data_IF_523276840907
#
_entry.id   IF_523276840907
#
_cell.length_a   1.000
_cell.length_b   1.000
_cell.length_c   1.000
_cell.angle_alpha   90.00
_cell.angle_beta   90.00
_cell.angle_gamma   90.00
#
_symmetry.space_group_name_H-M   'P 1'
#
loop_
_entity.id
_entity.type
_entity.pdbx_description
1 polymer ?
#
# COMPACT_ATOMS: atom_id res chain seq x y z
N UNK A 1 30.92 55.95 -8.37
CA UNK A 1 30.25 55.35 -9.69
C UNK A 1 30.95 53.79 -9.53
N UNK A 2 30.23 52.92 -9.49
CA UNK A 2 30.46 51.71 -9.46
C UNK A 2 30.68 51.59 -11.00
N UNK A 3 32.31 50.95 -12.02
CA UNK A 3 31.99 50.99 -13.15
C UNK A 3 31.20 49.50 -13.60
N UNK A 4 30.87 49.10 -14.76
CA UNK A 4 29.71 48.64 -15.47
C UNK A 4 30.34 47.29 -15.52
N UNK A 5 31.83 47.15 -15.57
CA UNK A 5 32.71 45.87 -15.18
C UNK A 5 32.49 45.35 -14.03
N UNK A 6 33.09 46.32 -12.90
CA UNK A 6 32.80 45.70 -11.91
C UNK A 6 31.76 45.07 -11.12
N UNK A 7 30.49 46.01 -11.74
CA UNK A 7 29.04 45.34 -11.81
C UNK A 7 29.18 44.00 -12.11
N UNK A 8 29.69 43.59 -13.60
CA UNK A 8 28.97 42.41 -14.07
C UNK A 8 29.97 41.25 -13.41
N UNK A 9 31.68 42.04 -12.55
CA UNK A 9 32.20 40.91 -12.11
C UNK A 9 31.25 40.59 -11.06
N UNK A 10 30.74 41.42 -9.95
CA UNK A 10 30.42 40.92 -8.88
C UNK A 10 28.92 40.05 -9.15
N UNK A 11 27.96 40.32 -10.07
CA UNK A 11 27.07 39.83 -10.41
C UNK A 11 27.48 38.17 -10.93
N UNK A 12 28.56 38.09 -11.85
CA UNK A 12 28.68 37.11 -12.18
C UNK A 12 29.41 36.15 -11.06
N UNK A 13 29.94 36.70 -9.37
CA UNK A 13 30.49 35.82 -8.66
C UNK A 13 29.33 35.47 -7.57
N UNK A 14 28.23 36.13 -7.44
CA UNK A 14 27.13 35.67 -6.73
C UNK A 14 26.38 35.01 -7.39
N UNK A 15 26.14 35.24 -8.82
CA UNK A 15 25.34 34.14 -9.55
C UNK A 15 25.94 32.39 -9.48
N UNK A 16 27.48 32.59 -9.75
CA UNK A 16 28.54 31.53 -9.16
C UNK A 16 28.39 31.14 -8.12
N UNK A 17 28.57 31.87 -6.81
CA UNK A 17 28.44 31.24 -5.68
C UNK A 17 26.66 30.84 -5.42
N UNK A 18 26.03 31.06 -6.08
CA UNK A 18 24.73 30.69 -5.68
C UNK A 18 24.14 29.47 -6.46
N UNK A 19 25.16 29.38 -8.20
CA UNK A 19 25.26 28.15 -8.88
C UNK A 19 25.91 27.21 -7.89
N UNK A 20 26.99 27.11 -7.19
CA UNK A 20 27.81 26.22 -6.48
C UNK A 20 26.72 25.68 -5.31
N UNK A 21 26.17 27.23 -4.35
CA UNK A 21 25.41 26.60 -3.72
C UNK A 21 24.19 25.88 -3.89
N UNK A 22 23.30 26.25 -4.88
CA UNK A 22 22.43 25.34 -5.40
C UNK A 22 22.85 23.98 -6.06
N UNK A 23 23.96 23.57 -6.65
CA UNK A 23 24.65 22.33 -6.93
C UNK A 23 24.94 21.64 -5.81
N UNK A 24 25.57 22.17 -4.89
CA UNK A 24 26.05 21.39 -3.57
C UNK A 24 24.53 21.13 -2.69
N UNK A 25 23.17 21.78 -2.53
CA UNK A 25 21.99 21.18 -2.01
C UNK A 25 21.62 19.99 -3.10
N UNK A 26 21.48 20.19 -4.15
CA UNK A 26 21.59 19.40 -5.42
C UNK A 26 21.77 18.07 -5.20
N UNK A 27 23.10 17.93 -5.09
CA UNK A 27 23.90 16.98 -4.52
C UNK A 27 24.13 16.50 -3.02
N UNK A 28 23.39 16.92 -2.40
CA UNK A 28 22.93 16.51 -0.86
C UNK A 28 21.69 15.83 -0.59
N UNK A 29 20.57 16.84 -1.51
CA UNK A 29 19.24 15.99 -1.89
C UNK A 29 19.52 15.01 -2.82
N UNK A 30 20.41 14.48 -3.06
CA UNK A 30 20.42 13.85 -4.13
C UNK A 30 20.67 12.53 -3.71
N UNK A 31 21.77 12.66 -2.76
CA UNK A 31 22.76 11.70 -1.62
C UNK A 31 21.59 11.03 -0.68
N UNK A 32 21.12 11.73 -0.45
CA UNK A 32 19.62 11.25 0.99
C UNK A 32 18.82 10.68 0.32
N UNK A 33 18.27 11.29 -0.81
CA UNK A 33 17.46 10.15 -1.27
C UNK A 33 18.17 8.90 -2.30
N UNK A 34 19.22 8.70 -2.50
CA UNK A 34 19.45 7.66 -3.04
C UNK A 34 20.09 6.58 -1.96
N UNK A 35 20.58 6.95 -0.63
CA UNK A 35 20.70 6.42 0.53
C UNK A 35 18.85 5.96 1.09
N UNK A 36 17.94 6.78 1.13
CA UNK A 36 17.04 6.37 1.72
C UNK A 36 16.07 5.23 0.53
N UNK A 37 16.62 5.55 -0.76
CA UNK A 37 15.90 3.96 -1.75
C UNK A 37 16.52 3.21 -1.12
N UNK A 38 17.70 3.19 -1.08
CA UNK A 38 18.61 1.83 -0.91
C UNK A 38 18.33 1.50 0.11
N UNK A 39 18.02 1.91 1.22
CA UNK A 39 17.35 1.31 2.53
C UNK A 39 15.98 0.99 2.28
N UNK A 40 15.11 1.38 1.68
CA UNK A 40 13.85 1.14 1.29
C UNK A 40 13.83 0.08 0.86
N UNK A 41 14.34 -0.10 -0.58
CA UNK A 41 14.98 -1.37 -1.17
C UNK A 41 15.24 -2.31 -0.08
N UNK A 42 15.81 -2.39 0.10
CA UNK A 42 16.58 -3.39 0.99
C UNK A 42 15.84 -3.63 2.29
N UNK A 43 14.89 -3.07 3.19
CA UNK A 43 14.09 -3.75 3.85
C UNK A 43 12.87 -4.18 2.61
N UNK A 44 12.72 -3.80 1.34
CA UNK A 44 11.34 -5.03 1.25
C UNK A 44 12.28 -6.20 0.75
N UNK A 45 13.40 -6.06 0.19
CA UNK A 45 14.06 -7.46 -0.39
C UNK A 45 14.28 -8.28 0.96
N UNK A 46 14.54 -8.10 2.45
CA UNK A 46 14.26 -8.57 3.13
C UNK A 46 13.17 -9.09 3.91
N UNK A 47 11.83 -8.05 3.78
CA UNK A 47 10.70 -8.68 4.06
C UNK A 47 10.12 -9.94 2.85
N UNK A 48 10.62 -9.50 1.34
CA UNK A 48 10.12 -10.78 0.68
C UNK A 48 11.02 -11.92 0.69
N UNK A 49 11.83 -11.65 1.37
CA UNK A 49 12.44 -13.04 1.94
C UNK A 49 11.93 -13.81 2.90
N UNK A 50 11.29 -12.88 3.79
CA UNK A 50 10.66 -14.27 5.01
C UNK A 50 9.97 -15.06 4.37
N UNK A 51 9.26 -14.89 3.56
CA UNK A 51 8.43 -16.01 3.01
C UNK A 51 8.77 -17.29 2.73
N UNK A 52 10.27 -17.56 2.09
CA UNK A 52 10.84 -18.45 2.17
C UNK A 52 11.85 -19.36 3.09
N UNK A 53 11.69 -18.54 4.37
CA UNK A 53 11.78 -19.78 5.60
C UNK A 53 10.63 -20.34 6.04
N UNK A 54 10.13 -21.52 5.80
CA UNK A 54 9.57 -22.21 6.37
C UNK A 54 9.61 -22.71 7.58
N UNK A 55 8.63 -22.57 8.25
CA UNK A 55 8.57 -23.17 9.74
C UNK A 55 8.83 -22.30 10.70
N UNK A 56 8.94 -21.02 10.47
CA UNK A 56 8.88 -20.20 11.95
C UNK A 56 8.03 -18.95 12.05
N UNK A 57 8.03 -18.45 13.43
CA UNK A 57 6.69 -17.36 12.91
C UNK A 57 7.28 -16.19 12.66
N UNK A 58 7.19 -15.93 11.69
CA UNK A 58 7.29 -14.48 11.07
C UNK A 58 6.65 -13.77 10.71
N UNK A 59 5.18 -13.02 11.62
CA UNK A 59 4.69 -12.50 11.82
C UNK A 59 5.20 -11.65 12.99
N UNK A 60 5.94 -11.62 13.86
CA UNK A 60 7.09 -10.87 14.68
C UNK A 60 8.12 -10.13 13.58
N UNK A 61 8.63 -10.76 13.24
CA UNK A 61 9.98 -10.06 12.18
C UNK A 61 8.97 -9.31 10.98
N UNK A 62 7.74 -9.58 10.49
CA UNK A 62 7.07 -8.78 9.09
C UNK A 62 6.82 -7.53 9.56
N UNK A 63 6.42 -7.52 10.85
CA UNK A 63 6.06 -6.43 11.63
C UNK A 63 6.89 -5.53 11.83
N UNK A 64 7.65 -5.98 12.24
CA UNK A 64 8.82 -4.92 12.44
C UNK A 64 9.38 -4.25 11.37
N UNK A 65 9.95 -5.31 10.13
CA UNK A 65 10.43 -4.18 8.84
C UNK A 65 9.46 -3.54 8.58
N UNK A 66 8.17 -4.20 8.46
CA UNK A 66 6.79 -2.79 8.18
C UNK A 66 6.82 -1.94 8.80
N UNK A 67 7.17 -1.77 10.13
CA UNK A 67 7.62 -0.74 10.95
C UNK A 67 8.94 0.36 10.60
N UNK A 68 10.14 -0.61 10.51
CA UNK A 68 11.00 -0.11 9.88
C UNK A 68 11.01 0.66 8.61
N UNK A 69 10.56 -0.23 7.94
CA UNK A 69 10.32 0.92 6.50
C UNK A 69 9.01 2.38 6.30
N UNK A 70 8.23 2.02 7.62
CA UNK A 70 7.40 3.68 8.20
C UNK A 70 7.92 4.81 8.60
N UNK A 71 9.28 3.90 8.90
CA UNK A 71 10.20 5.29 9.54
C UNK A 71 10.75 6.22 8.52
N UNK A 72 11.11 4.96 7.46
CA UNK A 72 12.11 5.65 6.98
C UNK A 72 11.46 6.55 5.89
N UNK A 73 9.87 5.88 5.33
CA UNK A 73 8.90 6.70 4.50
C UNK A 73 8.64 8.15 5.22
N UNK A 74 8.58 7.96 6.09
CA UNK A 74 7.32 9.06 7.15
C UNK A 74 8.77 10.34 7.60
N UNK A 75 9.36 11.20 7.09
CA UNK A 75 9.80 11.73 7.90
C UNK A 75 9.02 12.69 8.69
N UNK A 76 10.36 12.78 9.93
CA UNK A 76 9.64 13.62 10.99
C UNK A 76 9.62 15.17 10.56
N UNK A 77 8.19 15.61 11.01
CA UNK A 77 7.68 16.29 10.21
C UNK A 77 8.30 18.01 10.81
N UNK A 78 9.40 18.00 11.34
CA UNK A 78 10.24 19.00 11.72
C UNK A 78 11.43 19.63 10.95
N UNK A 79 12.56 18.13 10.39
CA UNK A 79 13.28 18.33 9.94
C UNK A 79 12.96 18.84 8.48
N UNK A 80 11.94 18.34 8.15
CA UNK A 80 11.66 18.43 6.23
C UNK A 80 11.32 19.89 6.45
N UNK A 81 10.25 20.51 7.18
CA UNK A 81 9.85 21.61 7.38
C UNK A 81 11.34 22.70 7.55
N UNK A 82 12.44 22.35 8.23
CA UNK A 82 13.30 23.42 8.52
C UNK A 82 14.29 23.45 7.37
N UNK A 83 14.17 22.54 6.26
CA UNK A 83 15.00 22.42 5.18
C UNK A 83 15.02 23.20 4.72
N UNK A 84 12.69 22.95 4.22
CA UNK A 84 12.33 23.94 3.17
C UNK A 84 12.22 25.11 3.89
N UNK A 85 12.23 25.85 5.02
CA UNK A 85 12.50 27.28 5.50
C UNK A 85 13.98 28.02 5.27
N UNK A 86 15.06 26.82 5.34
CA UNK A 86 16.17 27.11 5.42
C UNK A 86 16.27 27.81 3.84
N UNK A 87 15.88 26.71 2.94
CA UNK A 87 16.03 27.10 0.95
C UNK A 87 14.83 28.42 1.20
N UNK A 88 13.78 28.50 1.46
CA UNK A 88 12.95 29.64 1.01
C UNK A 88 14.27 30.89 1.74
N UNK A 89 14.30 30.61 2.77
CA UNK A 89 15.43 31.50 3.42
C UNK A 89 16.26 32.21 2.78
N UNK A 90 17.03 31.09 2.01
CA UNK A 90 18.33 31.72 1.17
C UNK A 90 17.55 32.72 -0.14
N UNK A 91 16.60 31.41 -0.85
CA UNK A 91 16.17 32.22 -2.20
C UNK A 91 15.52 33.43 -1.90
N UNK A 92 14.62 33.93 -0.17
CA UNK A 92 14.48 34.98 -0.39
C UNK A 92 15.61 36.08 -0.18
N UNK A 93 16.96 35.87 0.69
CA UNK A 93 17.85 36.91 0.79
C UNK A 93 18.59 37.08 -1.04
N UNK A 94 18.86 35.91 -1.46
CA UNK A 94 19.24 36.17 -2.79
C UNK A 94 18.41 37.34 -4.03
N UNK A 95 17.06 37.05 -3.72
CA UNK A 95 16.12 37.83 -4.53
C UNK A 95 15.99 39.07 -4.03
N UNK A 96 16.58 39.41 -2.65
CA UNK A 96 16.69 40.48 -2.57
C UNK A 96 18.01 41.14 -2.34
N UNK A 97 19.08 40.57 -2.46
CA UNK A 97 20.50 41.07 -2.55
C UNK A 97 20.20 41.69 -4.21
N UNK A 98 19.68 40.77 -5.13
CA UNK A 98 20.21 41.03 -6.46
C UNK A 98 19.00 41.89 -6.72
N UNK A 99 18.02 42.39 -6.24
CA UNK A 99 16.87 43.35 -6.75
C UNK A 99 17.39 44.90 -6.09
N UNK A 100 18.54 44.65 -5.29
CA UNK A 100 18.94 45.65 -4.35
C UNK A 100 20.08 46.54 -5.27
N UNK A 101 20.65 45.54 -6.11
CA UNK A 101 21.95 45.37 -6.85
C UNK A 101 21.28 46.25 -8.34
N UNK A 102 20.03 45.44 -9.25
CA UNK A 102 18.80 46.24 -9.94
C UNK A 102 18.80 47.41 -9.63
N UNK A 103 18.17 47.78 -8.39
CA UNK A 103 17.83 48.85 -8.29
C UNK A 103 18.88 50.04 -8.31
N UNK A 104 20.35 49.73 -7.59
CA UNK A 104 21.15 50.30 -7.76
C UNK A 104 21.95 50.36 -9.19
N UNK A 105 21.97 49.67 -10.05
CA UNK A 105 22.60 50.25 -11.63
C UNK A 105 21.42 50.46 -12.38
N UNK A 106 20.12 50.78 -11.87
CA UNK A 106 18.91 51.79 -13.01
C UNK A 106 19.53 53.06 -13.47
N UNK A 107 19.83 53.38 -14.32
CA UNK A 107 20.14 53.94 -15.30
C UNK A 107 18.98 54.51 -16.39
N UNK A 108 18.70 55.66 -15.93
CA UNK A 108 17.41 56.19 -17.52
C UNK A 108 18.22 56.97 -18.33
N UNK A 109 18.50 56.75 -19.65
CA UNK A 109 17.27 55.66 -20.00
C UNK A 109 17.47 53.96 -19.94
N UNK A 110 16.71 53.30 -20.35
CA UNK A 110 16.68 51.73 -20.24
C UNK A 110 17.90 51.55 -21.13
N UNK A 111 18.65 50.65 -20.96
CA UNK A 111 19.91 50.24 -21.82
C UNK A 111 19.32 48.82 -22.39
N UNK A 112 19.39 48.49 -23.46
CA UNK A 112 19.38 47.19 -23.82
C UNK A 112 19.56 46.03 -22.94
N UNK A 113 21.25 46.29 -22.42
CA UNK A 113 22.08 45.55 -21.33
C UNK A 113 21.55 45.43 -20.05
N UNK A 114 20.11 46.33 -19.70
CA UNK A 114 19.34 45.89 -18.71
C UNK A 114 18.19 44.95 -19.27
N UNK A 115 17.66 44.76 -19.95
CA UNK A 115 16.50 44.04 -20.78
C UNK A 115 17.27 42.76 -20.40
N UNK A 116 18.56 42.12 -20.59
CA UNK A 116 19.14 40.98 -21.16
C UNK A 116 19.53 40.54 -19.12
N UNK A 117 19.87 41.52 -18.49
CA UNK A 117 19.53 41.39 -17.17
C UNK A 117 18.97 40.63 -16.76
N UNK A 118 17.42 41.34 -16.57
CA UNK A 118 15.82 40.73 -16.67
C UNK A 118 15.59 39.36 -17.10
N UNK A 119 16.32 38.95 -18.50
CA UNK A 119 16.50 37.83 -19.13
C UNK A 119 16.86 36.58 -17.92
N UNK A 120 18.08 37.06 -17.86
CA UNK A 120 18.96 35.93 -16.74
C UNK A 120 17.95 35.59 -15.59
N UNK A 121 17.47 37.06 -15.21
CA UNK A 121 16.71 36.95 -13.70
C UNK A 121 15.25 36.24 -13.75
N UNK A 122 14.92 36.36 -14.85
CA UNK A 122 13.27 35.22 -15.03
C UNK A 122 14.07 33.69 -15.40
N UNK A 123 15.06 33.37 -16.19
CA UNK A 123 15.70 32.02 -16.23
C UNK A 123 16.23 31.37 -14.82
N UNK A 124 16.55 32.15 -14.08
CA UNK A 124 17.17 31.74 -12.85
C UNK A 124 16.48 31.88 -11.70
N UNK A 125 15.00 32.15 -11.87
CA UNK A 125 13.77 32.66 -10.93
C UNK A 125 12.93 31.11 -11.36
N UNK A 126 13.05 30.23 -12.95
CA UNK A 126 12.44 29.42 -13.30
C UNK A 126 13.13 28.00 -13.03
N UNK A 127 14.68 28.50 -12.88
CA UNK A 127 15.54 27.12 -12.23
C UNK A 127 14.98 26.67 -11.23
N UNK A 128 15.02 28.21 -10.12
CA UNK A 128 14.80 27.78 -8.37
C UNK A 128 13.24 27.42 -8.25
N UNK A 129 12.37 27.74 -8.91
CA UNK A 129 11.51 27.55 -8.71
C UNK A 129 11.09 25.62 -8.97
N UNK A 130 11.27 25.26 -10.23
CA UNK A 130 11.98 23.59 -10.60
C UNK A 130 12.39 23.22 -9.20
N UNK A 131 13.91 23.74 -8.74
CA UNK A 131 14.28 22.61 -7.98
C UNK A 131 13.39 22.77 -6.70
N UNK A 132 12.83 23.92 -6.57
CA UNK A 132 11.93 23.69 -5.22
C UNK A 132 10.70 23.10 -5.26
N UNK A 133 10.24 22.83 -6.19
CA UNK A 133 9.24 21.55 -6.69
C UNK A 133 9.80 20.58 -6.16
N UNK A 134 11.08 20.17 -6.66
CA UNK A 134 11.64 18.76 -6.86
C UNK A 134 11.66 18.65 -5.74
N UNK A 135 12.40 19.62 -4.66
CA UNK A 135 13.00 19.18 -3.72
C UNK A 135 11.60 18.99 -2.62
N UNK A 136 10.63 19.47 -2.83
CA UNK A 136 9.04 19.49 -2.08
C UNK A 136 8.44 18.07 -2.12
N UNK A 137 8.69 17.80 -3.26
CA UNK A 137 8.32 16.33 -4.55
C UNK A 137 9.14 15.03 -3.12
N UNK A 138 10.74 15.28 -3.22
CA UNK A 138 11.42 14.76 -2.64
C UNK A 138 10.87 14.28 -0.96
N UNK A 139 11.40 15.66 -0.46
CA UNK A 139 10.69 15.29 0.96
C UNK A 139 9.37 14.82 1.48
N UNK A 140 8.13 15.35 0.69
CA UNK A 140 6.82 14.62 0.69
C UNK A 140 6.76 13.50 -0.25
N UNK A 141 7.19 12.35 -0.34
CA UNK A 141 7.00 10.69 -1.38
C UNK A 141 5.56 10.85 -1.56
N UNK A 142 5.01 10.90 -0.65
CA UNK A 142 3.46 10.82 -0.38
C UNK A 142 2.59 11.53 -1.53
N UNK A 143 2.01 11.00 -2.02
CA UNK A 143 1.00 10.88 -3.39
C UNK A 143 1.79 11.83 -4.67
N UNK A 144 3.19 11.64 -4.91
CA UNK A 144 4.02 12.36 -6.02
C UNK A 144 3.45 10.91 -6.68
N UNK A 145 2.78 10.94 -8.32
CA UNK A 145 2.95 10.24 -9.66
C UNK A 145 4.55 9.71 -10.01
N UNK A 146 5.54 10.62 -9.76
CA UNK A 146 6.95 10.22 -10.16
C UNK A 146 7.44 9.26 -9.58
N UNK A 147 7.34 9.17 -7.96
CA UNK A 147 8.02 8.38 -7.10
C UNK A 147 7.50 7.17 -6.58
N UNK A 148 5.90 7.47 -6.83
CA UNK A 148 5.23 6.27 -6.38
C UNK A 148 5.56 4.75 -7.15
N UNK A 149 5.67 4.67 -8.65
CA UNK A 149 5.78 3.24 -9.45
C UNK A 149 7.23 2.72 -8.86
N UNK A 150 8.42 3.63 -8.00
CA UNK A 150 9.93 3.48 -7.63
C UNK A 150 9.79 2.73 -5.39
N UNK A 151 8.63 3.75 -5.01
CA UNK A 151 8.64 3.81 -3.57
C UNK A 151 7.18 3.77 -3.52
N UNK A 152 7.01 2.26 -2.87
CA UNK A 152 5.54 1.90 -2.37
C UNK A 152 5.20 2.79 -1.30
N UNK A 153 4.30 3.44 -0.89
CA UNK A 153 3.58 3.71 0.25
C UNK A 153 3.46 2.74 1.27
N UNK A 154 3.66 2.86 2.43
CA UNK A 154 3.24 2.20 3.35
C UNK A 154 2.42 1.13 4.07
N UNK A 155 1.09 2.07 3.47
CA UNK A 155 -0.50 1.41 3.71
C UNK A 155 -1.02 0.64 2.68
N UNK A 156 -0.11 0.52 1.07
CA UNK A 156 -0.43 -0.78 0.21
C UNK A 156 0.32 -1.78 0.42
N UNK A 157 1.63 -1.79 1.67
CA UNK A 157 2.34 -3.09 1.93
C UNK A 157 1.22 -4.37 2.67
N UNK A 158 0.43 -4.26 2.46
CA UNK A 158 -0.72 -5.23 3.12
C UNK A 158 -1.69 -5.60 1.84
N UNK A 159 -1.59 -5.10 0.70
CA UNK A 159 -2.29 -5.24 -0.49
C UNK A 159 -1.46 -6.45 -1.34
N UNK A 160 -2.05 -7.36 -1.61
CA UNK A 160 -1.09 -8.66 -2.33
C UNK A 160 -0.94 -8.35 -3.63
N UNK A 161 -2.14 -7.84 -4.36
CA UNK A 161 -1.98 -7.53 -5.68
C UNK A 161 -0.98 -6.44 -5.95
N UNK A 162 -0.73 -5.28 -5.12
CA UNK A 162 0.30 -4.94 -5.35
C UNK A 162 1.84 -4.88 -4.85
N UNK A 163 1.94 -5.86 -3.83
CA UNK A 163 3.22 -6.17 -3.63
C UNK A 163 3.60 -7.73 -4.71
N UNK A 164 2.61 -7.86 -5.59
CA UNK A 164 3.22 -8.83 -6.39
C UNK A 164 3.69 -8.11 -8.10
N UNK A 165 3.47 -7.24 -7.84
CA UNK A 165 3.34 -6.25 -9.32
C UNK A 165 4.66 -5.42 -8.91
N UNK A 166 5.28 -5.82 -7.92
CA UNK A 166 6.13 -4.51 -7.43
C UNK A 166 7.73 -4.97 -7.65
N UNK A 167 7.46 -6.82 -7.00
CA UNK A 167 8.60 -7.93 -7.07
C UNK A 167 7.98 -9.22 -7.64
N UNK A 168 8.55 -9.67 -8.29
CA UNK A 168 8.59 -11.14 -8.57
C UNK A 168 8.86 -12.29 -7.83
N UNK A 169 7.75 -12.09 -6.49
CA UNK A 169 7.43 -12.92 -5.23
C UNK A 169 6.30 -13.41 -5.91
N UNK A 170 6.21 -15.02 -5.28
CA UNK A 170 4.89 -15.55 -5.68
C UNK A 170 3.58 -15.21 -4.38
N UNK A 171 2.96 -15.14 -4.95
CA UNK A 171 1.70 -14.55 -4.45
C UNK A 171 0.92 -15.84 -3.28
N UNK A 172 1.33 -16.91 -3.50
CA UNK A 172 1.20 -17.82 -2.41
C UNK A 172 2.00 -17.84 -1.18
N UNK A 173 3.37 -17.67 -1.07
CA UNK A 173 4.17 -17.52 -0.29
C UNK A 173 3.88 -15.85 0.41
N UNK A 174 3.24 -15.20 -0.05
CA UNK A 174 2.51 -13.86 0.37
C UNK A 174 1.83 -14.43 1.26
N UNK A 175 0.67 -15.39 0.72
CA UNK A 175 -0.38 -15.30 1.43
C UNK A 175 -0.05 -16.52 2.82
N UNK A 176 0.94 -17.40 2.72
CA UNK A 176 0.94 -18.63 3.37
C UNK A 176 1.57 -17.60 4.90
N UNK A 177 2.05 -16.31 4.85
CA UNK A 177 2.07 -15.64 5.77
C UNK A 177 0.81 -15.00 6.47
N UNK A 178 0.34 -14.43 6.34
CA UNK A 178 -1.72 -14.50 6.58
C UNK A 178 -1.82 -15.61 7.55
N UNK A 179 -1.45 -16.76 7.80
CA UNK A 179 -1.87 -17.79 8.58
C UNK A 179 -3.23 -17.78 8.66
N UNK A 180 -3.68 -18.00 7.58
CA UNK A 180 -5.43 -18.19 7.93
C UNK A 180 -5.80 -19.32 8.90
N UNK A 181 -6.71 -19.00 9.57
CA UNK A 181 -7.57 -19.92 10.41
C UNK A 181 -8.81 -19.48 10.20
N UNK A 182 -10.16 -21.00 10.16
CA UNK A 182 -11.15 -20.36 9.92
C UNK A 182 -12.14 -21.45 11.32
N UNK A 183 -12.71 -20.41 11.78
CA UNK A 183 -13.63 -21.07 13.35
C UNK A 183 -15.39 -20.63 12.58
N UNK A 184 -15.97 -21.76 13.43
CA UNK A 184 -17.37 -20.97 13.83
C UNK A 184 -17.98 -21.14 14.89
N UNK A 185 -18.33 -19.83 15.08
CA UNK A 185 -18.83 -20.05 16.81
C UNK A 185 -20.25 -20.71 17.30
N UNK A 186 -20.34 -20.63 18.59
CA UNK A 186 -21.64 -21.39 18.93
C UNK A 186 -23.23 -21.19 18.17
N UNK A 187 -22.92 -19.32 17.96
CA UNK A 187 -24.00 -18.92 17.67
C UNK A 187 -24.07 -18.77 16.29
N UNK A 188 -23.38 -20.27 15.63
CA UNK A 188 -23.03 -20.12 14.08
C UNK A 188 -22.38 -19.25 12.55
N UNK A 189 -21.86 -18.46 13.81
CA UNK A 189 -21.00 -17.08 12.97
C UNK A 189 -19.30 -17.94 11.95
N UNK A 190 -19.65 -17.94 11.02
CA UNK A 190 -18.03 -18.29 10.30
C UNK A 190 -16.79 -16.63 10.58
N UNK A 191 -16.09 -17.09 10.98
CA UNK A 191 -15.14 -16.14 11.30
C UNK A 191 -14.11 -16.46 10.36
N UNK A 192 -13.55 -15.86 9.49
CA UNK A 192 -12.12 -16.07 9.21
C UNK A 192 -10.97 -15.13 10.31
N UNK A 193 -9.84 -16.23 10.95
CA UNK A 193 -8.53 -15.49 11.93
C UNK A 193 -7.75 -15.43 10.66
N UNK A 194 -7.19 -14.14 10.95
CA UNK A 194 -5.71 -14.09 10.22
C UNK A 194 -4.93 -13.60 11.44
N UNK A 195 -3.55 -14.23 11.63
CA UNK A 195 -2.18 -13.74 12.17
C UNK A 195 -1.87 -12.26 11.75
N UNK A 196 -1.96 -11.82 10.31
CA UNK A 196 -1.19 -11.39 9.61
C UNK A 196 -2.11 -10.67 9.21
N UNK A 197 -2.56 -9.46 8.99
CA UNK A 197 -3.42 -8.54 8.11
C UNK A 197 -3.15 -8.29 6.60
N UNK A 198 -3.58 -9.47 5.94
CA UNK A 198 -3.40 -8.93 4.19
C UNK A 198 -4.71 -8.73 3.62
N UNK A 199 -4.63 -7.78 2.56
CA UNK A 199 -6.38 -7.43 1.84
C UNK A 199 -5.95 -7.11 0.55
N UNK A 200 -7.29 -7.18 -0.16
CA UNK A 200 -7.06 -6.86 -1.61
C UNK A 200 -7.07 -7.81 -2.48
N UNK A 201 -7.83 -8.95 -2.20
CA UNK A 201 -8.23 -10.27 -2.49
C UNK A 201 -10.07 -10.88 -2.24
N UNK A 202 -10.27 -10.59 -3.83
CA UNK A 202 -11.36 -11.63 -3.63
C UNK A 202 -11.59 -12.91 -2.92
N UNK A 203 -12.63 -13.33 -2.37
CA UNK A 203 -12.70 -14.88 -1.67
C UNK A 203 -13.50 -15.79 -2.12
N UNK A 204 -13.64 -16.96 -2.25
CA UNK A 204 -15.45 -17.92 -2.20
C UNK A 204 -14.77 -18.96 -1.41
N UNK A 205 -15.67 -19.11 0.02
CA UNK A 205 -15.99 -20.12 0.74
C UNK A 205 -17.04 -20.54 1.23
N UNK A 206 -16.61 -22.19 0.83
CA UNK A 206 -17.74 -23.21 0.99
C UNK A 206 -17.79 -24.11 1.88
N UNK A 207 -18.85 -24.37 2.24
CA UNK A 207 -18.89 -26.00 3.30
C UNK A 207 -20.29 -26.97 2.27
N UNK A 208 -20.00 -28.22 2.15
CA UNK A 208 -20.83 -28.89 1.71
C UNK A 208 -21.44 -29.45 2.34
N UNK A 209 -21.27 -29.83 4.31
CA UNK A 209 -22.06 -30.49 4.55
C UNK A 209 -22.93 -29.61 5.58
N UNK A 210 -22.94 -27.97 5.61
CA UNK A 210 -23.94 -27.06 5.93
C UNK A 210 -24.53 -26.38 4.92
N UNK A 211 -24.32 -26.90 3.41
CA UNK A 211 -24.38 -26.24 2.00
C UNK A 211 -24.29 -24.35 2.60
N UNK A 212 -23.77 -24.03 2.77
CA UNK A 212 -23.09 -22.64 3.36
C UNK A 212 -22.35 -22.19 2.24
N UNK A 213 -22.51 -20.63 1.49
CA UNK A 213 -21.83 -20.30 0.79
C UNK A 213 -21.31 -18.73 1.05
N UNK A 214 -19.84 -18.24 1.36
CA UNK A 214 -19.75 -16.85 1.45
C UNK A 214 -18.73 -15.94 0.58
N UNK A 215 -18.82 -15.09 0.25
CA UNK A 215 -17.66 -14.28 -0.71
C UNK A 215 -17.66 -12.91 -0.56
N UNK A 216 -16.88 -12.70 -1.05
CA UNK A 216 -16.62 -11.01 -1.41
C UNK A 216 -15.32 -10.10 -1.56
N UNK A 217 -15.49 -9.02 -1.40
CA UNK A 217 -13.59 -8.62 -1.50
C UNK A 217 -13.32 -8.52 0.07
N UNK A 218 -11.77 -8.63 0.31
CA UNK A 218 -11.84 -8.40 1.65
C UNK A 218 -10.68 -7.17 1.42
N UNK A 219 -10.96 -6.09 2.17
CA UNK A 219 -10.69 -4.87 1.86
C UNK A 219 -10.52 -3.88 3.21
N UNK A 220 -9.49 -4.05 3.60
CA UNK A 220 -9.02 -3.12 5.58
C UNK A 220 -9.10 -1.64 5.20
N UNK A 221 -9.60 -0.94 6.04
CA UNK A 221 -9.28 0.22 6.51
C UNK A 221 -9.11 0.65 7.98
N UNK A 222 -7.55 0.92 7.99
CA UNK A 222 -7.25 0.60 9.44
C UNK A 222 -6.75 2.46 10.07
N UNK A 223 -7.19 2.41 10.96
CA UNK A 223 -7.55 3.99 10.85
C UNK A 223 -6.06 4.18 11.40
N UNK A 224 -5.17 5.84 11.60
CA UNK A 224 -4.06 5.94 11.66
C UNK A 224 -3.78 5.53 13.78
N UNK A 225 -2.46 5.16 13.86
CA UNK A 225 -2.34 4.85 15.34
C UNK A 225 -2.72 6.20 15.95
N UNK A 226 -3.34 6.31 17.50
CA UNK A 226 -3.93 7.46 17.86
C UNK A 226 -2.74 8.47 18.39
N UNK A 227 -1.85 7.82 19.20
CA UNK A 227 -0.43 8.48 19.40
C UNK A 227 0.47 9.17 18.77
N UNK A 228 0.89 7.89 17.13
CA UNK A 228 1.57 8.75 16.15
C UNK A 228 1.31 9.57 14.94
N UNK A 229 -0.05 9.40 14.62
CA UNK A 229 -1.31 9.44 13.85
C UNK A 229 -0.72 9.15 12.30
N UNK A 230 0.38 8.03 12.25
CA UNK A 230 1.05 7.24 11.29
C UNK A 230 0.21 5.98 10.71
N UNK A 231 -0.10 6.03 9.43
CA UNK A 231 -1.22 4.85 8.81
C UNK A 231 -0.36 3.70 9.44
N UNK A 232 -1.49 2.58 9.98
CA UNK A 232 -1.01 1.35 10.74
C UNK A 232 -0.93 0.50 9.46
N UNK A 233 0.06 -0.16 9.07
CA UNK A 233 -0.19 -0.66 7.53
C UNK A 233 -0.48 -2.32 7.65
N UNK A 234 -0.34 -2.78 8.87
CA UNK A 234 -0.77 -4.52 9.13
C UNK A 234 -0.84 -4.27 10.79
N UNK A 235 -2.15 -5.25 11.06
CA UNK A 235 -2.57 -5.60 11.72
C UNK A 235 -1.92 -7.23 12.36
N UNK A 236 -2.57 -7.71 13.67
CA UNK A 236 -2.38 -8.96 14.09
C UNK A 236 -3.33 -9.49 14.49
N UNK A 237 -3.35 -10.80 14.57
CA UNK A 237 -4.66 -11.17 15.08
C UNK A 237 -5.92 -10.40 14.58
N UNK A 238 -5.85 -10.29 13.50
CA UNK A 238 -7.71 -9.85 12.84
C UNK A 238 -8.64 -10.79 12.63
N UNK A 239 -10.11 -11.10 13.27
CA UNK A 239 -10.92 -11.80 13.48
C UNK A 239 -12.01 -10.84 12.07
N UNK A 240 -12.31 -11.66 11.13
CA UNK A 240 -13.24 -11.14 10.06
C UNK A 240 -14.61 -12.24 9.91
N UNK A 241 -15.44 -11.38 10.47
CA UNK A 241 -16.99 -12.06 10.06
C UNK A 241 -17.05 -12.75 8.84
N UNK A 242 -17.74 -14.05 8.24
CA UNK A 242 -17.53 -14.03 6.22
C UNK A 242 -19.08 -14.42 6.65
N UNK A 243 -20.00 -13.95 7.69
CA UNK A 243 -21.32 -15.29 7.47
C UNK A 243 -22.33 -15.40 8.63
N UNK A 244 -23.65 -15.47 8.59
CA UNK A 244 -23.91 -16.45 10.08
C UNK A 244 -24.94 -17.34 9.75
N UNK A 245 -25.40 -18.34 10.21
CA UNK A 245 -26.22 -19.30 10.52
C UNK A 245 -27.38 -18.79 10.67
N UNK A 246 -28.52 -19.68 10.25
CA UNK A 246 -29.97 -19.12 11.10
C UNK A 246 -29.68 -20.17 12.28
N UNK A 247 -29.22 -21.29 11.96
CA UNK A 247 -29.42 -22.42 13.25
C UNK A 247 -28.34 -22.48 13.60
N UNK A 248 -28.30 -22.99 14.82
CA UNK A 248 -26.94 -22.89 15.73
C UNK A 248 -26.13 -24.54 14.43
N UNK A 249 -24.77 -23.70 14.84
CA UNK A 249 -23.65 -24.72 14.41
C UNK A 249 -23.63 -25.90 14.99
N UNK A 250 -24.10 -26.48 16.06
CA UNK A 250 -23.48 -27.68 17.12
C UNK A 250 -24.83 -28.71 16.37
N UNK A 251 -25.29 -28.00 16.00
CA UNK A 251 -26.98 -29.78 15.96
C UNK A 251 -26.69 -30.99 15.01
N UNK A 252 -25.28 -30.54 14.40
CA UNK A 252 -24.84 -31.59 13.05
C UNK A 252 -23.62 -32.50 13.72
N UNK A 253 -23.81 -33.96 14.60
CA UNK A 253 -22.64 -34.79 15.11
C UNK A 253 -21.90 -35.09 13.92
N UNK A 254 -21.59 -34.38 12.56
CA UNK A 254 -20.59 -34.45 11.84
C UNK A 254 -19.13 -33.84 11.86
N UNK A 255 -18.61 -35.05 12.06
CA UNK A 255 -16.68 -34.39 12.58
C UNK A 255 -16.23 -35.38 11.46
N UNK A 256 -14.93 -34.45 11.18
CA UNK A 256 -14.54 -33.37 10.70
C UNK A 256 -15.72 -32.59 9.89
N UNK A 257 -15.53 -31.10 9.81
CA UNK A 257 -16.38 -30.56 8.51
C UNK A 257 -15.39 -29.77 7.78
N UNK A 258 -15.74 -30.04 6.37
CA UNK A 258 -14.45 -29.77 5.52
C UNK A 258 -14.67 -28.53 4.87
N UNK A 259 -14.22 -27.52 4.55
CA UNK A 259 -14.53 -26.47 3.87
C UNK A 259 -13.42 -25.96 2.74
N UNK A 260 -13.96 -25.62 1.51
CA UNK A 260 -12.72 -24.84 0.83
C UNK A 260 -13.04 -23.64 0.47
N UNK A 261 -11.58 -22.83 0.68
CA UNK A 261 -11.84 -21.51 0.51
C UNK A 261 -11.14 -21.09 -0.62
N UNK A 262 -11.10 -20.41 -1.86
CA UNK A 262 -10.65 -20.42 -3.07
C UNK A 262 -10.64 -18.53 -2.39
N UNK A 263 -9.36 -18.08 -2.47
CA UNK A 263 -8.68 -16.49 -3.08
C UNK A 263 -8.66 -16.63 -4.40
N UNK A 264 -9.15 -15.40 -4.83
CA UNK A 264 -8.40 -14.43 -6.37
C UNK A 264 -7.66 -13.21 -5.80
N UNK A 265 -6.78 -13.34 -6.12
CA UNK A 265 -5.79 -12.67 -5.69
C UNK A 265 -5.82 -11.40 -7.21
N UNK A 266 -5.53 -10.39 -7.38
CA UNK A 266 -5.35 -9.67 -8.69
C UNK A 266 -4.11 -9.37 -9.20
N UNK A 267 -4.09 -9.85 -10.28
CA UNK A 267 -2.91 -10.11 -10.56
C UNK A 267 -2.72 -11.47 -11.51
N UNK A 268 -3.02 -12.47 -10.73
CA UNK A 268 -2.78 -13.65 -10.62
C UNK A 268 -3.90 -14.45 -12.27
N UNK A 269 -3.12 -15.74 -12.84
CA UNK A 269 -4.13 -16.42 -13.44
C UNK A 269 -5.48 -17.22 -12.66
N UNK A 270 -4.73 -17.87 -11.63
CA UNK A 270 -5.10 -19.05 -10.88
C UNK A 270 -5.40 -18.99 -9.18
N UNK A 271 -6.77 -18.86 -9.05
CA UNK A 271 -6.65 -18.69 -7.68
C UNK A 271 -5.71 -19.88 -6.78
N UNK A 272 -5.77 -19.55 -5.57
CA UNK A 272 -5.20 -20.13 -4.46
C UNK A 272 -6.05 -20.58 -3.33
N UNK A 273 -5.94 -21.84 -3.67
CA UNK A 273 -7.30 -22.93 -2.91
C UNK A 273 -6.79 -23.52 -1.40
N UNK A 274 -7.48 -23.23 -0.18
CA UNK A 274 -7.69 -23.23 1.29
C UNK A 274 -8.16 -24.62 1.33
N UNK A 275 -7.85 -25.47 2.26
CA UNK A 275 -8.93 -26.51 2.84
C UNK A 275 -8.36 -26.66 4.06
N UNK A 276 -9.75 -26.10 4.77
CA UNK A 276 -9.55 -26.54 6.13
C UNK A 276 -10.46 -27.59 6.57
N UNK A 277 -9.94 -27.96 7.64
CA UNK A 277 -10.31 -29.32 8.19
C UNK A 277 -11.08 -28.58 9.63
N UNK A 278 -12.50 -28.60 9.73
CA UNK A 278 -12.44 -27.99 11.32
C UNK A 278 -12.81 -29.29 12.23
N UNK A 279 -12.48 -29.08 13.46
CA UNK A 279 -12.16 -29.97 14.09
C UNK A 279 -13.84 -29.42 15.14
N UNK A 280 -14.42 -30.27 16.20
CA UNK A 280 -15.48 -29.46 17.21
C UNK A 280 -14.52 -29.60 18.71
N UNK A 281 -14.26 -27.87 18.84
CA UNK A 281 -14.02 -27.70 20.16
C UNK A 281 -15.16 -27.21 21.08
N UNK A 282 -15.13 -28.14 22.32
CA UNK A 282 -16.02 -26.66 23.24
C UNK A 282 -17.14 -26.28 22.98
N UNK A 283 -17.05 -25.12 22.67
CA UNK A 283 -18.84 -24.60 21.74
C UNK A 283 -18.60 -24.10 20.63
N UNK A 284 -17.72 -24.21 19.60
CA UNK A 284 -17.69 -24.32 18.17
C UNK A 284 -16.56 -25.13 17.17
N UNK A 285 -16.90 -24.93 16.24
CA UNK A 285 -15.61 -25.20 14.83
C UNK A 285 -14.19 -24.88 14.65
N UNK A 286 -13.11 -25.21 15.21
CA UNK A 286 -11.81 -24.70 14.73
C UNK A 286 -10.67 -25.49 13.86
N UNK A 287 -10.34 -24.61 12.29
CA UNK A 287 -9.63 -25.00 12.09
C UNK A 287 -8.24 -25.23 13.14
N UNK A 288 -7.29 -26.16 12.40
CA UNK A 288 -6.00 -26.17 12.85
C UNK A 288 -5.48 -24.83 12.21
N UNK A 289 -4.25 -23.73 12.46
CA UNK A 289 -3.75 -23.08 11.95
C UNK A 289 -2.99 -23.87 11.02
N UNK A 290 -2.41 -23.22 9.56
CA UNK A 290 -1.59 -24.18 8.42
C UNK A 290 -2.84 -24.17 7.81
N UNK A 291 -3.83 -24.20 6.86
CA UNK A 291 -4.66 -24.51 6.16
C UNK A 291 -3.76 -25.33 5.03
N UNK A 292 -3.49 -26.62 4.39
CA UNK A 292 -3.08 -27.20 2.93
C UNK A 292 -3.60 -26.07 1.83
N UNK A 293 -2.22 -25.26 1.14
CA UNK A 293 -2.61 -24.53 0.16
C UNK A 293 -1.72 -24.90 -1.36
N UNK A 294 -3.01 -24.89 -2.34
CA UNK A 294 -2.48 -25.44 -3.86
C UNK A 294 -2.96 -24.10 -4.30
N UNK A 295 -1.96 -23.67 -5.63
CA UNK A 295 -2.44 -23.00 -6.65
C UNK A 295 -3.82 -24.16 -7.91
N UNK A 296 -4.76 -23.45 -7.50
CA UNK A 296 -5.61 -24.63 -8.40
C UNK A 296 -5.73 -24.12 -9.76
N UNK A 297 -4.77 -24.73 -10.94
CA UNK A 297 -4.37 -24.99 -12.30
C UNK A 297 -5.98 -25.12 -13.01
N UNK A 298 -6.64 -25.35 -12.68
CA UNK A 298 -7.58 -26.00 -13.30
C UNK A 298 -8.89 -25.06 -13.39
N UNK A 299 -8.95 -23.72 -12.55
CA UNK A 299 -10.02 -22.75 -12.67
C UNK A 299 -8.90 -21.73 -12.92
N UNK A 300 -9.34 -20.75 -14.46
CA UNK A 300 -8.82 -19.43 -14.87
C UNK A 300 -10.25 -18.27 -14.40
N UNK A 301 -9.36 -17.24 -14.10
CA UNK A 301 -9.89 -16.15 -13.99
C UNK A 301 -9.68 -14.96 -13.85
N UNK A 302 -10.80 -13.87 -14.60
CA UNK A 302 -10.06 -12.75 -15.02
C UNK A 302 -11.25 -11.28 -14.28
N UNK A 303 -10.54 -10.34 -13.66
CA UNK A 303 -11.01 -9.45 -13.31
C UNK A 303 -11.00 -8.28 -14.50
N UNK A 304 -12.64 -8.22 -14.95
CA UNK A 304 -12.42 -6.92 -15.56
C UNK A 304 -13.40 -5.87 -14.80
N UNK A 305 -13.30 -4.50 -14.89
CA UNK A 305 -14.03 -3.91 -14.28
C UNK A 305 -14.74 -3.68 -13.10
N UNK A 306 -14.63 -4.29 -12.19
CA UNK A 306 -14.31 -4.50 -10.92
C UNK A 306 -15.34 -5.49 -10.48
N UNK A 307 -15.44 -6.62 -11.53
CA UNK A 307 -16.17 -7.68 -11.67
C UNK A 307 -14.93 -9.11 -12.00
N UNK A 308 -15.47 -10.27 -10.90
CA UNK A 308 -14.57 -11.28 -11.35
C UNK A 308 -15.30 -12.51 -12.13
N UNK A 309 -15.06 -12.65 -13.37
CA UNK A 309 -15.17 -13.42 -13.97
C UNK A 309 -14.48 -14.68 -14.11
N UNK A 310 -14.91 -15.65 -14.29
CA UNK A 310 -14.69 -17.55 -14.44
C UNK A 310 -14.34 -17.68 -15.89
N UNK A 311 -13.35 -17.44 -16.20
CA UNK A 311 -13.09 -18.39 -17.51
C UNK A 311 -13.42 -19.43 -17.99
N UNK A 312 -12.54 -20.54 -17.55
CA UNK A 312 -12.31 -22.00 -17.33
C UNK A 312 -12.32 -21.99 -16.02
N UNK A 313 -13.37 -23.58 -15.73
CA UNK A 313 -13.53 -24.26 -14.51
C UNK A 313 -14.52 -24.06 -13.65
N UNK A 314 -15.57 -23.10 -14.16
CA UNK A 314 -17.00 -22.41 -13.54
C UNK A 314 -17.26 -23.76 -12.60
N UNK A 315 -17.79 -25.03 -13.29
CA UNK A 315 -18.32 -26.36 -13.02
C UNK A 315 -17.85 -26.27 -11.34
N UNK A 316 -16.67 -26.18 -11.32
CA UNK A 316 -15.68 -26.36 -9.74
C UNK A 316 -16.06 -25.90 -8.55
N UNK A 317 -16.81 -24.75 -8.56
CA UNK A 317 -17.18 -23.64 -7.89
C UNK A 317 -18.50 -23.76 -7.64
N UNK A 318 -19.54 -24.31 -6.45
CA UNK A 318 -21.09 -24.95 -6.43
C UNK A 318 -21.44 -23.31 -6.63
N UNK A 319 -22.69 -23.80 -7.21
CA UNK A 319 -23.73 -22.56 -7.51
C UNK A 319 -23.02 -21.34 -8.45
N UNK A 320 -21.96 -21.88 -8.68
CA UNK A 320 -21.51 -20.32 -9.37
C UNK A 320 -22.97 -19.40 -10.07
N UNK A 321 -23.37 -20.32 -11.03
CA UNK A 321 -24.44 -19.66 -12.34
C UNK A 321 -24.99 -18.63 -11.61
N UNK A 322 -25.45 -18.84 -10.37
CA UNK A 322 -26.67 -17.70 -9.59
C UNK A 322 -26.31 -16.42 -8.95
N UNK A 323 -24.89 -16.62 -8.86
CA UNK A 323 -24.20 -15.88 -8.34
C UNK A 323 -23.13 -15.39 -8.72
N UNK A 324 -22.77 -15.31 -10.08
CA UNK A 324 -22.17 -14.59 -10.86
C UNK A 324 -22.37 -13.02 -11.02
N UNK A 325 -23.70 -12.62 -11.32
CA UNK A 325 -24.39 -10.92 -10.97
C UNK A 325 -22.98 -10.35 -9.59
N UNK A 326 -23.46 -11.11 -8.99
CA UNK A 326 -23.12 -10.40 -7.27
C UNK A 326 -21.09 -10.55 -7.37
N UNK A 327 -20.84 -11.35 -8.10
CA UNK A 327 -19.24 -10.79 -7.65
C UNK A 327 -18.43 -10.05 -8.32
N UNK A 328 -19.16 -9.30 -7.25
CA UNK A 328 -18.52 -7.59 -7.71
C UNK A 328 -17.07 -7.05 -6.27
N UNK A 329 -16.04 -6.32 -6.70
CA UNK A 329 -14.97 -5.76 -6.40
C UNK A 329 -15.25 -4.53 -5.51
N UNK A 330 -16.11 -4.48 -4.58
CA UNK A 330 -17.08 -3.61 -4.12
C UNK A 330 -16.95 -3.21 -2.50
N UNK A 331 -15.53 -3.74 -2.02
CA UNK A 331 -15.21 -4.07 -0.42
C UNK A 331 -16.46 -4.03 -0.03
N UNK A 332 -17.70 -5.28 -0.44
CA UNK A 332 -18.46 -5.53 0.48
C UNK A 332 -18.58 -7.56 0.61
N UNK A 333 -18.53 -7.98 1.34
CA UNK A 333 -18.98 -9.40 1.95
C UNK A 333 -20.69 -10.06 1.48
N UNK A 334 -20.53 -11.23 1.08
CA UNK A 334 -21.78 -11.56 1.05
C UNK A 334 -21.91 -13.21 1.55
N UNK A 335 -22.94 -13.43 2.05
CA UNK A 335 -23.33 -14.96 2.22
C UNK A 335 -24.36 -15.52 2.21
N UNK A 336 -24.32 -17.01 1.67
CA UNK A 336 -26.14 -17.73 1.82
C UNK A 336 -25.87 -18.94 2.48
N UNK A 337 -26.90 -19.03 3.47
CA UNK A 337 -27.34 -20.13 4.16
C UNK A 337 -28.02 -21.30 3.17
N UNK A 338 -29.24 -20.88 2.12
CA UNK A 338 -29.27 -21.47 1.31
C UNK A 338 -28.76 -21.18 -0.34
N UNK A 339 -27.65 -22.00 -0.24
CA UNK A 339 -27.29 -21.55 -1.75
C UNK A 339 -28.13 -21.95 -3.33
N UNK A 340 -29.31 -22.77 -3.27
CA UNK A 340 -30.24 -23.39 -4.06
C UNK A 340 -31.42 -22.16 -4.10
N UNK A 341 -31.33 -21.15 -3.21
CA UNK A 341 -32.65 -20.19 -3.55
C UNK A 341 -32.34 -18.78 -4.28
N UNK A 342 -30.82 -18.58 -4.42
CA UNK A 342 -30.07 -17.31 -5.48
C UNK A 342 -30.22 -16.22 -4.78
N UNK A 343 -30.68 -15.78 -3.27
CA UNK A 343 -30.46 -15.18 -2.56
C UNK A 343 -29.57 -14.59 -1.92
N UNK A 344 -28.48 -13.64 -1.95
CA UNK A 344 -27.30 -13.62 -1.30
C UNK A 344 -27.69 -12.37 -0.20
N UNK A 345 -27.30 -12.43 1.27
CA UNK A 345 -27.18 -11.77 2.15
C UNK A 345 -26.02 -11.01 2.04
N UNK A 346 -25.84 -9.81 2.82
CA UNK A 346 -24.99 -8.96 3.04
C UNK A 346 -24.06 -9.24 4.28
N UNK A 347 -22.78 -9.46 4.66
CA UNK A 347 -22.34 -9.02 5.79
C UNK A 347 -22.13 -7.84 6.35
N UNK A 348 -22.43 -7.54 7.24
CA UNK A 348 -22.48 -6.10 8.01
C UNK A 348 -21.22 -5.61 8.91
N UNK A 349 -21.29 -6.96 9.46
CA UNK A 349 -20.00 -7.09 11.18
C UNK A 349 -18.84 -6.24 10.28
N UNK A 350 -18.31 -5.90 10.95
CA UNK A 350 -16.67 -5.25 11.12
C UNK A 350 -15.44 -6.03 10.99
N UNK A 351 -14.88 -6.14 10.47
CA UNK A 351 -13.72 -6.99 11.24
C UNK A 351 -13.27 -6.59 12.49
N UNK A 352 -13.15 -7.39 13.39
CA UNK A 352 -12.21 -7.09 14.98
C UNK A 352 -10.78 -7.06 14.96
N UNK A 353 -10.25 -6.84 15.82
CA UNK A 353 -8.49 -6.98 15.74
C UNK A 353 -8.90 -7.21 17.26
N UNK A 354 -7.80 -8.44 17.79
CA UNK A 354 -8.28 -9.45 18.85
C UNK A 354 -6.90 -9.00 19.80
#
# INVERSE_FOLDING_TARGET
MFSPELFISFLWSAAAGLLTLLGSTGIFVSLVVQRRIERLQSILEEFLELPYSENKNLAGPMVHLVRKYQMHYLFPNRPGRTILLYLDFTLMLIAFLWLTILSLSFQWPIDPFFVFQCFLMALIAGNVYLFRRLLQQTISPTGNPLFNPIIPPPYRLRSVSYLSRYVNVSVKSVLQQARFALSITADGEFRLKQELSFDDFYYFLYCKEKNFLAWGELRFNFPPDPITKKPTPLQRNMEIPLGRLTEPALEVNQEPLLMTFYIFPQGEKHPVQYDFILHKEDEGYHSRPFPEMTVQSSLVFQVKQSQLYILEGAKMLPYHDLYESTYLWNGQRYYSEKPAEGKPCRCEAPPEVC
#
